data_IF_220709145779
#
_entry.id   IF_220709145779
#
_cell.length_a   1.000
_cell.length_b   1.000
_cell.length_c   1.000
_cell.angle_alpha   90.00
_cell.angle_beta   90.00
_cell.angle_gamma   90.00
#
_symmetry.space_group_name_H-M   'P 1'
#
loop_
_entity.id
_entity.type
_entity.pdbx_description
1 polymer ?
#
# COMPACT_ATOMS: atom_id res chain seq x y z
N UNK A 1 25.98 -19.08 -6.97
CA UNK A 1 25.27 -18.10 -5.58
C UNK A 1 24.13 -18.37 -5.10
N UNK A 2 24.19 -18.96 -3.92
CA UNK A 2 22.85 -19.15 -3.09
C UNK A 2 22.53 -17.84 -2.21
N UNK A 3 21.33 -17.58 -2.54
CA UNK A 3 20.99 -16.59 -1.36
C UNK A 3 19.69 -16.74 -0.42
N UNK A 4 20.05 -16.18 0.35
CA UNK A 4 19.08 -16.45 1.63
C UNK A 4 18.62 -15.73 2.32
N UNK A 5 16.91 -15.56 2.82
CA UNK A 5 16.43 -14.04 3.46
C UNK A 5 15.88 -14.95 4.53
N UNK A 6 16.59 -14.21 5.78
CA UNK A 6 16.02 -14.58 6.59
C UNK A 6 15.50 -13.31 7.45
N UNK A 7 14.25 -13.90 8.31
CA UNK A 7 13.33 -12.74 8.41
C UNK A 7 12.96 -13.18 10.12
N UNK A 8 13.23 -12.61 10.90
CA UNK A 8 13.19 -12.77 12.18
C UNK A 8 11.96 -11.68 13.01
N UNK A 9 10.61 -12.06 12.35
CA UNK A 9 9.47 -10.94 12.99
C UNK A 9 9.06 -11.64 14.63
N UNK A 10 9.83 -10.38 15.55
CA UNK A 10 9.03 -10.07 16.89
C UNK A 10 7.98 -9.28 17.37
N UNK A 11 7.43 -8.84 18.74
CA UNK A 11 6.54 -7.82 18.66
C UNK A 11 7.11 -6.49 18.61
N UNK A 12 8.30 -6.49 18.97
CA UNK A 12 8.86 -4.83 18.65
C UNK A 12 10.07 -4.30 17.88
N UNK A 13 10.45 -6.03 17.43
CA UNK A 13 11.47 -5.32 16.06
C UNK A 13 11.13 -6.78 14.78
N UNK A 14 11.42 -6.31 13.75
CA UNK A 14 11.65 -7.23 12.40
C UNK A 14 13.27 -6.80 12.54
N UNK A 15 14.21 -8.22 12.26
CA UNK A 15 15.18 -8.26 11.33
C UNK A 15 15.45 -9.08 10.40
N UNK A 16 16.04 -8.24 9.60
CA UNK A 16 15.68 -8.92 8.11
C UNK A 16 17.47 -9.23 7.54
N UNK A 17 17.82 -10.31 7.88
CA UNK A 17 19.36 -10.53 7.50
C UNK A 17 19.49 -11.36 5.60
N UNK A 18 20.36 -10.95 5.03
CA UNK A 18 20.72 -11.26 3.93
C UNK A 18 21.93 -12.21 3.83
N UNK A 19 22.03 -13.32 3.30
CA UNK A 19 22.98 -14.06 3.17
C UNK A 19 23.07 -14.63 1.55
N UNK A 20 24.33 -14.62 1.34
CA UNK A 20 25.03 -15.10 0.35
C UNK A 20 25.98 -16.30 0.67
N UNK A 21 25.96 -17.30 0.24
CA UNK A 21 26.69 -18.77 0.09
C UNK A 21 26.93 -18.67 1.71
N UNK A 22 26.35 -18.86 2.17
CA UNK A 22 26.11 -18.93 3.86
C UNK A 22 26.57 -17.27 4.99
N UNK A 23 27.20 -16.37 3.83
CA UNK A 23 27.75 -15.38 4.73
C UNK A 23 26.96 -13.89 4.86
N UNK A 24 26.94 -13.22 5.84
CA UNK A 24 25.93 -12.24 6.03
C UNK A 24 26.27 -10.98 4.86
N UNK A 25 25.64 -10.42 4.33
CA UNK A 25 26.06 -9.49 3.30
C UNK A 25 25.18 -8.61 3.88
N UNK A 26 23.81 -8.46 4.46
CA UNK A 26 22.96 -6.92 4.78
C UNK A 26 22.22 -7.63 6.01
N UNK A 27 22.44 -6.87 6.89
CA UNK A 27 21.15 -6.65 8.60
C UNK A 27 20.72 -5.75 8.23
N UNK A 28 19.15 -5.34 8.19
CA UNK A 28 17.78 -4.60 8.30
C UNK A 28 17.53 -4.86 9.54
N UNK A 29 17.22 -3.71 10.26
CA UNK A 29 16.61 -4.06 11.54
C UNK A 29 15.84 -3.13 11.59
N UNK A 30 13.95 -2.86 11.77
CA UNK A 30 13.30 -2.24 12.08
C UNK A 30 12.52 -2.32 13.23
N UNK A 31 12.48 -1.01 13.96
CA UNK A 31 11.44 -0.79 14.79
C UNK A 31 9.66 -1.17 14.73
N UNK A 32 9.45 -1.98 15.51
CA UNK A 32 7.86 -2.09 15.42
C UNK A 32 7.08 -0.91 15.37
N UNK A 33 7.62 0.17 16.30
CA UNK A 33 7.16 1.51 16.44
C UNK A 33 7.01 2.48 15.48
N UNK A 34 7.95 2.17 14.66
CA UNK A 34 7.90 3.39 13.29
C UNK A 34 6.72 3.39 12.29
N UNK A 35 5.55 2.92 12.60
CA UNK A 35 4.39 2.53 12.00
C UNK A 35 4.45 4.61 11.32
N UNK A 36 3.25 4.54 10.37
CA UNK A 36 3.25 5.63 9.35
C UNK A 36 4.14 6.03 8.43
N UNK A 37 5.33 5.49 8.71
CA UNK A 37 6.59 6.36 7.47
C UNK A 37 6.22 6.59 6.52
N UNK A 38 7.02 7.22 5.34
CA UNK A 38 6.68 7.66 4.24
C UNK A 38 7.47 6.39 3.52
N UNK A 39 6.54 5.38 2.86
CA UNK A 39 7.10 4.70 1.65
C UNK A 39 5.53 3.19 2.79
N UNK A 40 5.46 3.30 3.77
CA UNK A 40 4.87 2.28 4.11
C UNK A 40 2.85 1.78 3.51
N UNK A 41 3.30 0.61 3.58
CA UNK A 41 1.77 -0.01 2.33
C UNK A 41 0.61 -0.24 3.60
N UNK A 42 -0.19 0.36 3.51
CA UNK A 42 -1.94 -0.28 4.29
C UNK A 42 -2.65 -0.71 3.05
N UNK A 43 -3.19 -2.04 3.79
CA UNK A 43 -4.76 -1.60 3.06
C UNK A 43 -6.22 -1.19 4.20
N UNK A 44 -6.44 0.29 3.23
CA UNK A 44 -6.91 1.63 4.03
C UNK A 44 -8.49 1.26 3.72
N UNK A 45 -9.48 1.45 4.43
CA UNK A 45 -11.05 1.45 4.29
C UNK A 45 -11.58 3.11 4.02
N UNK A 46 -12.25 3.06 3.10
CA UNK A 46 -12.59 4.04 2.51
C UNK A 46 -13.88 4.65 3.69
N UNK A 47 -13.49 6.25 4.54
CA UNK A 47 -14.70 6.51 5.54
C UNK A 47 -15.23 6.90 4.77
N UNK A 48 -15.25 8.46 4.42
CA UNK A 48 -15.72 9.56 3.73
C UNK A 48 -15.12 9.87 1.93
N UNK A 49 -15.69 10.31 1.74
CA UNK A 49 -15.39 11.03 0.26
C UNK A 49 -16.05 12.39 -0.38
N UNK A 50 -14.79 13.30 -0.33
CA UNK A 50 -15.64 14.70 -0.18
C UNK A 50 -15.26 15.41 -1.56
N UNK A 51 -16.41 15.14 -2.26
CA UNK A 51 -16.73 15.70 -3.88
C UNK A 51 -16.39 16.53 -4.09
N UNK A 52 -15.96 18.05 -3.53
CA UNK A 52 -15.90 19.07 -3.75
C UNK A 52 -14.29 19.89 -3.55
N UNK A 53 -13.56 18.66 -3.09
CA UNK A 53 -11.96 18.58 -3.19
C UNK A 53 -11.78 17.42 -3.50
N UNK A 54 -11.71 16.40 -4.77
CA UNK A 54 -11.83 15.65 -5.35
C UNK A 54 -11.21 14.50 -4.67
N UNK A 55 -11.21 14.21 -3.32
CA UNK A 55 -10.64 13.89 -2.15
C UNK A 55 -11.23 12.70 -1.13
N UNK A 56 -10.36 11.31 -0.60
CA UNK A 56 -11.45 10.84 -0.14
C UNK A 56 -10.27 10.96 1.49
N UNK A 57 -10.90 10.28 2.25
CA UNK A 57 -10.78 10.32 3.46
C UNK A 57 -10.68 8.66 3.84
N UNK A 58 -9.43 8.00 4.21
CA UNK A 58 -9.16 6.54 4.47
C UNK A 58 -8.89 6.29 5.80
N UNK A 59 -9.13 5.29 6.48
CA UNK A 59 -9.06 4.88 7.48
C UNK A 59 -7.76 3.77 7.28
N UNK A 60 -6.64 4.30 7.87
CA UNK A 60 -5.48 3.17 7.65
C UNK A 60 -4.78 2.84 9.16
N UNK A 61 -5.81 3.01 10.37
CA UNK A 61 -5.37 2.49 11.16
C UNK A 61 -4.96 3.43 12.50
N UNK A 62 -4.64 4.95 11.70
CA UNK A 62 -3.76 5.95 12.63
C UNK A 62 -5.28 6.75 13.36
N UNK A 63 -4.47 7.55 14.29
CA UNK A 63 -6.01 8.11 14.84
C UNK A 63 -6.51 9.57 13.99
N UNK A 64 -6.13 9.78 12.96
CA UNK A 64 -6.78 10.32 11.77
C UNK A 64 -6.55 9.96 10.87
N UNK A 65 -7.51 10.20 10.22
CA UNK A 65 -8.21 9.69 8.93
C UNK A 65 -7.12 10.03 7.93
N UNK A 66 -6.08 9.27 7.30
CA UNK A 66 -5.49 9.73 5.84
C UNK A 66 -5.88 10.24 4.65
N UNK A 67 -5.31 11.01 4.18
CA UNK A 67 -6.07 12.08 3.19
C UNK A 67 -5.61 11.67 1.64
N UNK A 68 -6.78 11.13 0.98
CA UNK A 68 -6.04 10.32 -0.79
C UNK A 68 -7.14 11.66 -1.33
N UNK A 69 -5.86 12.13 -2.27
CA UNK A 69 -6.52 12.97 -3.72
C UNK A 69 -6.70 12.37 -5.20
N UNK A 70 -7.47 12.43 -5.86
CA UNK A 70 -7.80 12.20 -7.01
C UNK A 70 -6.54 12.02 -7.48
N UNK A 71 -5.39 12.45 -8.01
CA UNK A 71 -4.14 12.91 -8.42
C UNK A 71 -3.32 12.37 -8.08
N UNK A 72 -3.06 11.40 -6.64
CA UNK A 72 -2.46 10.41 -6.15
C UNK A 72 -3.05 8.79 -6.85
N UNK A 73 -4.22 8.92 -7.01
CA UNK A 73 -4.51 7.44 -7.79
C UNK A 73 -4.02 7.14 -9.11
N UNK A 74 -3.65 6.04 -8.50
CA UNK A 74 -2.73 5.01 -9.70
C UNK A 74 -3.47 5.17 -11.05
N UNK A 75 -3.08 5.44 -12.09
CA UNK A 75 -3.76 5.03 -13.40
C UNK A 75 -4.86 3.26 -13.67
N UNK A 76 -4.04 2.59 -12.83
CA UNK A 76 -4.36 1.01 -13.00
C UNK A 76 -5.32 1.00 -11.46
N UNK A 77 -5.89 2.02 -10.82
CA UNK A 77 -6.70 1.67 -9.46
C UNK A 77 -7.93 1.02 -9.33
N UNK A 78 -8.46 0.67 -11.05
CA UNK A 78 -9.79 0.04 -11.11
C UNK A 78 -9.19 -1.32 -10.85
N UNK A 79 -7.99 -2.16 -11.72
CA UNK A 79 -7.38 -3.68 -11.26
C UNK A 79 -6.81 -3.73 -9.65
N UNK A 80 -6.26 -2.70 -9.21
CA UNK A 80 -5.57 -2.74 -8.22
C UNK A 80 -6.95 -2.87 -6.95
N UNK A 81 -7.94 -2.33 -7.09
CA UNK A 81 -9.48 -2.30 -6.20
C UNK A 81 -9.57 -4.10 -6.54
N UNK A 82 -9.52 -4.36 -7.94
CA UNK A 82 -10.46 -5.84 -8.25
C UNK A 82 -9.35 -6.98 -7.51
N UNK A 83 -8.02 -6.59 -7.77
CA UNK A 83 -7.30 -7.61 -6.93
C UNK A 83 -7.20 -8.02 -5.31
N UNK A 84 -7.45 -6.52 -5.04
CA UNK A 84 -7.37 -6.57 -3.60
C UNK A 84 -8.64 -6.91 -2.84
N UNK A 85 -9.78 -7.02 -3.84
CA UNK A 85 -11.74 -7.54 -3.52
C UNK A 85 -11.20 -9.17 -3.89
N UNK A 86 -10.59 -9.66 -4.76
CA UNK A 86 -10.38 -10.78 -4.96
C UNK A 86 -9.57 -11.84 -3.54
N UNK A 87 -8.38 -10.90 -3.40
CA UNK A 87 -7.51 -11.32 -2.22
C UNK A 87 -8.12 -11.54 -1.01
N UNK A 88 -8.24 -10.22 -0.79
CA UNK A 88 -9.43 -10.71 0.83
C UNK A 88 -10.69 -11.63 0.89
N UNK A 89 -11.50 -11.97 -0.37
CA UNK A 89 -12.52 -12.98 -0.37
C UNK A 89 -11.79 -14.51 -0.47
N UNK A 90 -10.63 -14.58 -0.81
CA UNK A 90 -10.04 -15.80 -1.27
C UNK A 90 -9.71 -16.37 0.16
N UNK A 91 -9.57 -18.09 0.10
CA UNK A 91 -9.11 -18.61 1.14
C UNK A 91 -7.59 -18.93 0.91
N UNK A 92 -7.05 -18.75 2.02
CA UNK A 92 -5.41 -18.31 2.20
C UNK A 92 -4.34 -18.90 1.10
N UNK A 93 -4.98 -20.37 0.85
CA UNK A 93 -4.47 -21.66 -0.03
C UNK A 93 -4.38 -21.44 -1.16
N UNK A 94 -5.60 -20.20 -1.81
CA UNK A 94 -5.41 -20.31 -3.22
C UNK A 94 -4.81 -19.04 -3.68
N UNK A 95 -3.54 -19.29 -4.63
CA UNK A 95 -2.93 -18.54 -5.61
C UNK A 95 -3.96 -18.18 -6.79
N UNK A 96 -3.78 -16.71 -6.41
CA UNK A 96 -4.19 -15.75 -7.75
C UNK A 96 -3.84 -15.76 -8.66
N UNK A 97 -4.06 -16.39 -10.08
CA UNK A 97 -3.19 -16.61 -11.47
C UNK A 97 -3.29 -15.31 -11.70
N UNK A 98 -1.94 -14.28 -11.66
CA UNK A 98 -1.50 -12.61 -12.48
C UNK A 98 -1.56 -12.85 -13.64
N UNK A 99 -1.43 -14.61 -14.42
CA UNK A 99 -1.51 -14.53 -15.98
C UNK A 99 -2.79 -14.33 -16.85
N UNK A 100 -4.00 -14.49 -16.12
CA UNK A 100 -5.23 -14.29 -16.19
C UNK A 100 -6.35 -13.79 -15.86
N UNK A 101 -5.40 -12.43 -15.14
CA UNK A 101 -6.31 -11.19 -14.05
C UNK A 101 -6.64 -10.66 -15.31
N UNK A 102 -8.05 -10.25 -15.05
CA UNK A 102 -8.31 -9.58 -16.22
C UNK A 102 -8.17 -7.66 -15.79
N UNK A 103 -7.47 -7.12 -16.55
CA UNK A 103 -6.74 -6.10 -16.41
C UNK A 103 -7.89 -4.84 -16.88
N UNK A 104 -8.81 -3.84 -15.94
CA UNK A 104 -9.02 -3.21 -15.86
C UNK A 104 -8.96 -1.73 -16.66
N UNK A 105 -9.57 -0.70 -17.75
CA UNK A 105 -9.34 0.14 -18.00
C UNK A 105 -8.68 1.38 -16.97
N UNK A 106 -7.85 2.12 -17.52
CA UNK A 106 -7.32 2.94 -17.18
C UNK A 106 -8.04 4.04 -16.63
N UNK A 107 -8.08 4.76 -15.55
CA UNK A 107 -8.36 5.84 -15.40
C UNK A 107 -7.81 7.12 -15.79
N UNK A 108 -8.70 8.01 -16.04
CA UNK A 108 -8.13 9.40 -16.54
C UNK A 108 -7.88 10.49 -15.90
N UNK A 109 -6.86 11.42 -16.10
CA UNK A 109 -5.96 12.25 -14.94
C UNK A 109 -7.16 13.31 -14.70
N UNK A 110 -8.26 13.68 -15.08
CA UNK A 110 -9.18 14.56 -15.45
C UNK A 110 -10.80 13.93 -14.61
N UNK A 111 -10.96 13.17 -14.14
CA UNK A 111 -11.96 12.15 -13.50
C UNK A 111 -11.98 12.38 -12.03
N UNK A 112 -13.14 12.52 -11.37
CA UNK A 112 -13.49 12.15 -9.95
C UNK A 112 -13.17 11.12 -9.36
N UNK A 113 -12.94 11.06 -8.04
CA UNK A 113 -12.77 10.08 -6.99
C UNK A 113 -13.86 9.43 -6.77
N UNK A 114 -15.13 9.99 -6.78
CA UNK A 114 -16.30 9.44 -6.13
C UNK A 114 -16.78 8.21 -7.44
N UNK A 115 -15.97 8.43 -8.63
CA UNK A 115 -16.80 7.25 -9.04
C UNK A 115 -15.86 6.20 -9.23
N UNK A 116 -14.54 6.27 -8.97
CA UNK A 116 -13.29 5.14 -8.81
C UNK A 116 -13.83 4.57 -7.69
N UNK A 117 -13.89 5.43 -6.15
CA UNK A 117 -13.96 4.70 -5.12
C UNK A 117 -15.44 4.88 -4.86
N UNK A 118 -16.27 4.78 -5.45
CA UNK A 118 -17.73 4.25 -5.05
C UNK A 118 -18.69 2.95 -3.93
N UNK A 119 -18.73 2.90 -3.19
CA UNK A 119 -19.41 1.52 -2.68
C UNK A 119 -18.24 1.66 -1.40
N UNK A 120 -17.43 2.80 -1.10
CA UNK A 120 -16.15 2.72 0.10
C UNK A 120 -15.50 1.46 -0.01
N UNK A 121 -14.68 1.09 -1.57
CA UNK A 121 -14.03 0.04 -1.05
C UNK A 121 -12.63 -0.04 -0.11
N UNK A 122 -12.02 -1.34 -0.17
CA UNK A 122 -10.77 -1.35 0.94
C UNK A 122 -9.78 -0.92 -0.39
N UNK A 123 -8.71 0.00 0.03
CA UNK A 123 -7.72 0.67 -1.23
C UNK A 123 -6.27 -0.04 -0.73
N UNK A 124 -5.30 0.20 -1.46
CA UNK A 124 -3.84 -0.80 -1.45
C UNK A 124 -3.40 0.89 -1.21
N UNK A 125 -2.72 1.44 -0.28
CA UNK A 125 -2.36 2.80 -0.18
C UNK A 125 -0.91 2.90 0.33
N UNK A 126 -0.05 4.03 -0.20
CA UNK A 126 1.24 4.14 0.48
C UNK A 126 1.45 5.53 0.99
N UNK A 127 2.27 5.55 2.11
CA UNK A 127 2.55 6.75 2.56
C UNK A 127 2.70 7.78 1.70
N UNK A 128 2.34 9.03 1.19
CA UNK A 128 3.17 9.63 0.41
C UNK A 128 4.02 11.20 1.52
N UNK A 129 3.53 11.25 2.43
CA UNK A 129 3.67 12.41 3.61
C UNK A 129 3.48 11.58 4.96
N UNK A 130 4.41 11.49 6.59
CA UNK A 130 3.90 11.36 7.27
C UNK A 130 2.89 12.45 7.77
N UNK A 131 1.94 11.62 9.13
CA UNK A 131 1.34 12.76 10.01
C UNK A 131 1.65 14.34 10.09
N UNK A 132 1.01 15.03 10.64
CA UNK A 132 1.89 16.70 10.70
C UNK A 132 0.63 17.19 11.87
N UNK A 133 0.90 17.03 12.88
CA UNK A 133 0.18 17.49 14.10
C UNK A 133 -1.14 16.92 13.93
N UNK A 134 -2.06 17.58 13.52
CA UNK A 134 -4.00 17.05 13.92
C UNK A 134 -4.35 17.25 12.76
N UNK A 135 -2.89 16.50 11.16
CA UNK A 135 -3.57 16.14 10.14
C UNK A 135 -2.87 14.47 9.63
N UNK A 136 -3.90 13.50 9.26
CA UNK A 136 -3.63 12.49 8.97
C UNK A 136 -2.61 12.19 8.06
N UNK A 137 -2.38 11.38 7.96
CA UNK A 137 -0.90 11.15 6.48
C UNK A 137 -1.98 11.42 5.19
N UNK A 138 -0.85 11.73 4.21
CA UNK A 138 -1.06 11.64 3.08
C UNK A 138 -0.79 10.27 2.14
N UNK A 139 -2.07 10.13 1.11
CA UNK A 139 -1.44 8.77 0.69
C UNK A 139 -1.28 9.10 -0.67
N UNK A 140 -1.07 7.70 -1.40
CA UNK A 140 -1.10 7.58 -2.79
C UNK A 140 -1.57 6.18 -2.96
N UNK A 141 -1.92 5.93 -4.09
CA UNK A 141 -2.00 4.41 -4.68
C UNK A 141 -1.13 4.13 -5.66
N UNK A 142 -0.25 5.22 -5.78
CA UNK A 142 1.37 4.79 -6.86
C UNK A 142 1.77 4.54 -6.62
N UNK A 143 1.90 2.88 -6.25
CA UNK A 143 2.87 2.14 -4.93
C UNK A 143 4.49 2.10 -5.45
N UNK A 144 5.29 2.42 -5.22
CA UNK A 144 6.63 2.31 -4.92
C UNK A 144 7.46 1.53 -4.38
N UNK A 145 8.17 0.70 -4.69
CA UNK A 145 9.08 -0.30 -3.69
C UNK A 145 10.17 -0.26 -4.52
N UNK A 146 11.12 0.65 -3.45
CA UNK A 146 12.71 0.87 -4.00
C UNK A 146 13.57 -0.49 -3.56
N UNK A 147 14.05 -0.87 -4.31
CA UNK A 147 14.87 -1.80 -4.80
C UNK A 147 16.73 -1.15 -4.37
N UNK A 148 17.48 -1.95 -4.56
CA UNK A 148 19.13 -1.67 -4.29
C UNK A 148 19.94 -0.53 -5.51
N UNK A 149 19.35 -1.26 -6.69
CA UNK A 149 19.07 -0.84 -8.32
C UNK A 149 18.03 -0.08 -9.18
N UNK A 150 16.56 -0.51 -8.90
CA UNK A 150 15.63 -0.23 -9.21
C UNK A 150 14.75 0.23 -8.58
N UNK A 151 13.66 1.00 -8.84
CA UNK A 151 12.36 1.59 -8.16
C UNK A 151 11.10 0.73 -8.93
#
# INVERSE_FOLDING_TARGET
>A
MNKELIINAAPQSVEIALLEDKKLVELHNENADANFGVGDLYLGKVKKIIPGLNAAFIDVGFEKDAFLHYSDLSPYIRSILQFSKMAINEKPDKKIDLSTFPVQPEIVKTGKIAEVLNGKPNVLVQILKEPIAAKGPRLSCELSLPGRYVV
#
